data_IF_004613239036
#
_entry.id   IF_004613239036
#
_cell.length_a   1.000
_cell.length_b   1.000
_cell.length_c   1.000
_cell.angle_alpha   90.00
_cell.angle_beta   90.00
_cell.angle_gamma   90.00
#
_symmetry.space_group_name_H-M   'P 1'
#
loop_
_entity.id
_entity.type
_entity.pdbx_description
1 polymer ?
#
# COMPACT_ATOMS: atom_id res chain seq x y z
N UNK A 1 12.38 4.75 20.72
CA UNK A 1 11.34 4.28 19.84
C UNK A 1 11.47 3.53 18.62
N UNK A 2 11.21 2.24 18.32
CA UNK A 2 11.70 1.71 17.37
C UNK A 2 10.74 2.00 16.14
N UNK A 3 11.74 2.00 14.78
CA UNK A 3 11.37 2.34 13.59
C UNK A 3 11.26 1.27 12.75
N UNK A 4 10.46 1.34 12.00
CA UNK A 4 10.01 0.21 10.91
C UNK A 4 10.71 0.27 9.51
N UNK A 5 11.47 -0.34 9.00
CA UNK A 5 11.90 -0.12 7.60
C UNK A 5 10.88 -0.28 6.52
N UNK A 6 10.00 0.52 5.98
CA UNK A 6 8.98 0.34 5.26
C UNK A 6 9.86 -0.02 3.64
N UNK A 7 8.97 -1.29 2.80
CA UNK A 7 9.67 -1.42 1.50
C UNK A 7 8.42 -1.42 0.42
N UNK A 8 9.05 -1.77 -0.63
CA UNK A 8 7.59 -2.06 -1.63
C UNK A 8 8.16 -3.02 -2.12
N UNK A 9 6.92 -4.06 -2.13
CA UNK A 9 7.23 -5.56 -2.88
C UNK A 9 6.78 -4.86 -4.60
N UNK A 10 7.43 -6.33 -5.06
CA UNK A 10 7.88 -6.32 -6.51
C UNK A 10 6.04 -6.06 -6.80
N UNK A 11 5.22 -6.20 -6.59
CA UNK A 11 3.53 -6.27 -6.81
C UNK A 11 3.03 -5.19 -6.44
N UNK A 12 3.44 -4.50 -5.56
CA UNK A 12 2.75 -3.33 -4.97
C UNK A 12 3.39 -1.87 -5.70
N UNK A 13 5.15 -2.48 -6.37
CA UNK A 13 5.57 -1.76 -7.41
C UNK A 13 4.91 -1.29 -8.23
N UNK A 14 4.46 -2.73 -9.59
CA UNK A 14 3.75 -2.59 -10.06
C UNK A 14 2.28 -2.09 -10.28
N UNK A 15 2.06 -2.27 -9.39
CA UNK A 15 0.81 -1.54 -8.84
C UNK A 15 1.05 -0.44 -8.92
N UNK A 16 1.85 0.81 -8.52
CA UNK A 16 1.78 1.88 -8.42
C UNK A 16 1.94 2.47 -9.60
N UNK A 17 3.03 1.76 -10.45
CA UNK A 17 3.31 2.15 -11.89
C UNK A 17 2.30 2.24 -12.72
N UNK A 18 1.53 1.11 -12.72
CA UNK A 18 -0.10 1.05 -13.53
C UNK A 18 -1.05 2.30 -12.38
N UNK A 19 -1.16 2.42 -11.79
CA UNK A 19 -1.82 3.28 -11.05
C UNK A 19 -1.65 4.75 -11.95
N UNK A 20 -0.37 4.97 -11.37
CA UNK A 20 0.26 6.48 -12.01
C UNK A 20 -0.12 6.22 -13.65
N UNK A 21 0.23 5.71 -14.10
CA UNK A 21 -0.19 5.43 -16.00
C UNK A 21 -1.60 5.63 -16.52
N UNK A 22 -2.68 5.24 -15.68
CA UNK A 22 -4.04 5.47 -15.86
C UNK A 22 -3.99 6.60 -15.43
N UNK A 23 -3.64 7.40 -14.26
CA UNK A 23 -3.73 8.84 -14.28
C UNK A 23 -3.58 9.48 -15.09
N UNK A 24 -2.17 9.09 -15.72
CA UNK A 24 -1.27 10.28 -16.14
C UNK A 24 -1.89 10.60 -17.36
N UNK A 25 -2.94 9.18 -17.98
CA UNK A 25 -3.65 8.94 -19.32
C UNK A 25 -4.96 10.16 -19.24
N UNK A 26 -5.35 10.22 -17.82
CA UNK A 26 -6.64 10.64 -17.53
C UNK A 26 -6.37 12.24 -17.08
N UNK A 27 -5.53 12.74 -16.52
CA UNK A 27 -4.94 13.56 -15.95
C UNK A 27 -3.87 14.25 -16.17
N UNK A 28 -2.53 13.96 -16.82
CA UNK A 28 -1.73 14.54 -17.30
C UNK A 28 -0.52 14.06 -16.09
N UNK A 29 0.88 14.01 -16.84
CA UNK A 29 2.14 13.48 -16.24
C UNK A 29 2.47 14.47 -14.70
N UNK A 30 2.36 15.40 -14.97
CA UNK A 30 2.46 16.54 -13.67
C UNK A 30 2.12 15.78 -12.22
N UNK A 31 -0.01 15.52 -12.83
CA UNK A 31 -0.86 15.21 -11.73
C UNK A 31 -0.29 13.98 -11.04
N UNK A 32 0.05 12.96 -11.93
CA UNK A 32 0.48 11.44 -12.17
C UNK A 32 1.49 11.63 -11.35
N UNK A 33 2.75 12.33 -11.23
CA UNK A 33 3.88 12.00 -10.69
C UNK A 33 3.56 12.61 -9.30
N UNK A 34 2.96 14.05 -8.94
CA UNK A 34 2.67 14.43 -7.70
C UNK A 34 1.22 12.86 -6.52
N UNK A 35 0.60 12.77 -7.66
CA UNK A 35 -0.20 11.23 -6.68
C UNK A 35 1.12 10.71 -6.42
N UNK A 36 1.62 9.69 -6.88
CA UNK A 36 2.32 8.91 -7.04
C UNK A 36 3.51 9.36 -5.45
N UNK A 37 4.22 10.47 -5.96
CA UNK A 37 4.72 10.93 -4.74
C UNK A 37 3.91 10.64 -3.42
N UNK A 38 2.83 11.06 -3.11
CA UNK A 38 2.02 11.71 -2.23
C UNK A 38 1.68 10.01 -1.58
N UNK A 39 1.25 9.41 -2.14
CA UNK A 39 1.68 7.63 -2.03
C UNK A 39 2.47 7.37 -1.45
N UNK A 40 3.46 7.14 -2.15
CA UNK A 40 4.90 7.14 -1.49
C UNK A 40 4.90 7.35 0.08
N UNK A 41 4.84 8.61 0.06
CA UNK A 41 5.06 9.33 1.64
C UNK A 41 4.38 8.99 2.48
N UNK A 42 2.94 9.15 2.06
CA UNK A 42 2.09 8.20 3.26
C UNK A 42 2.77 6.84 3.39
N UNK A 43 3.05 5.75 2.70
CA UNK A 43 3.39 4.99 3.20
C UNK A 43 4.45 4.58 3.49
N UNK A 44 5.47 5.69 3.57
CA UNK A 44 6.37 6.06 4.43
C UNK A 44 6.20 6.62 6.00
N UNK A 45 4.70 6.90 6.06
CA UNK A 45 4.74 6.74 7.64
C UNK A 45 4.47 5.92 8.61
N UNK A 46 4.54 5.13 7.49
CA UNK A 46 3.64 3.32 8.55
C UNK A 46 5.42 3.00 9.03
N UNK A 47 6.53 3.82 9.00
CA UNK A 47 7.47 3.45 9.81
C UNK A 47 7.13 3.53 10.82
N UNK A 48 6.67 4.86 11.60
CA UNK A 48 6.84 5.17 12.72
C UNK A 48 4.70 4.86 13.46
N UNK A 49 4.24 4.04 12.36
CA UNK A 49 2.54 4.36 12.99
C UNK A 49 2.25 2.87 12.43
N UNK A 50 2.98 1.88 12.56
CA UNK A 50 2.79 0.67 11.69
C UNK A 50 1.43 -0.45 11.53
N UNK A 51 0.60 -0.18 13.16
CA UNK A 51 -0.32 -0.98 13.68
C UNK A 51 -1.67 -0.23 12.97
N UNK A 52 -1.30 0.85 12.53
CA UNK A 52 -2.83 1.22 12.01
C UNK A 52 -3.64 0.79 10.43
N UNK A 53 -4.89 1.17 10.56
CA UNK A 53 -5.95 0.27 9.70
C UNK A 53 -6.36 -1.06 9.94
N UNK A 54 -6.68 -1.62 9.33
CA UNK A 54 -7.72 -2.96 9.97
C UNK A 54 -6.49 -4.10 9.74
N UNK A 55 -6.83 -5.05 10.84
CA UNK A 55 -6.12 -6.35 10.55
C UNK A 55 -6.55 -7.07 9.72
N UNK A 56 -5.78 -8.16 9.20
CA UNK A 56 -6.71 -9.35 8.64
C UNK A 56 -5.60 -10.76 8.75
N UNK A 57 -5.51 -11.14 9.47
CA UNK A 57 -4.48 -12.05 10.15
C UNK A 57 -5.39 -13.06 9.72
N UNK A 58 -6.85 -13.93 9.59
CA UNK A 58 -6.94 -14.52 8.79
C UNK A 58 -6.94 -15.17 7.58
N UNK A 59 -6.44 -13.98 6.62
CA UNK A 59 -6.03 -13.66 5.39
C UNK A 59 -4.65 -14.59 5.63
N UNK A 60 -3.57 -13.64 6.30
CA UNK A 60 -2.04 -13.86 6.32
C UNK A 60 -1.87 -13.39 7.68
N UNK A 61 -1.01 -13.84 8.27
CA UNK A 61 -0.11 -13.05 9.83
C UNK A 61 0.67 -11.43 9.43
N UNK A 62 0.36 -10.88 10.23
CA UNK A 62 0.68 -9.65 9.76
C UNK A 62 -0.06 -8.73 8.82
N UNK A 63 -0.91 -9.44 7.89
CA UNK A 63 -1.40 -8.40 7.14
C UNK A 63 -2.64 -7.19 7.56
N UNK A 64 -2.46 -6.49 6.98
CA UNK A 64 -3.30 -4.96 7.39
C UNK A 64 -3.68 -4.23 6.02
N UNK A 65 -4.73 -3.38 6.50
CA UNK A 65 -5.22 -2.11 5.12
C UNK A 65 -5.20 -1.33 5.79
N UNK A 66 -4.82 0.22 5.54
CA UNK A 66 -5.12 1.34 5.03
C UNK A 66 -6.15 1.85 4.12
N UNK A 67 -7.37 2.52 4.32
CA UNK A 67 -7.57 3.60 3.37
C UNK A 67 -6.88 4.74 3.14
N UNK A 68 -6.50 5.27 1.26
CA UNK A 68 -5.76 6.63 1.09
C UNK A 68 -7.03 7.46 0.52
N UNK A 69 -7.22 8.42 1.17
CA UNK A 69 -8.08 9.12 0.61
C UNK A 69 -9.80 8.94 -0.17
N UNK A 70 -9.95 7.75 0.22
CA UNK A 70 -11.02 6.85 0.05
C UNK A 70 -11.01 6.47 -1.70
N UNK A 71 -10.13 6.49 -2.03
CA UNK A 71 -9.53 5.99 -3.23
C UNK A 71 -8.50 5.01 -3.70
N UNK A 72 -8.14 4.70 -2.64
CA UNK A 72 -7.07 3.78 -2.77
C UNK A 72 -6.85 2.62 -1.42
N UNK A 73 -6.68 1.38 -1.01
CA UNK A 73 -6.66 0.41 -0.08
C UNK A 73 -4.86 0.15 -0.37
N UNK A 74 -4.46 0.49 0.94
CA UNK A 74 -2.45 0.13 0.81
C UNK A 74 -2.41 -0.80 1.23
N UNK A 75 -2.59 -2.30 1.16
CA UNK A 75 -2.23 -3.46 2.13
C UNK A 75 -0.79 -3.71 2.40
N UNK A 76 -0.81 -4.26 3.29
CA UNK A 76 1.03 -3.76 3.99
C UNK A 76 0.84 -4.81 4.87
N UNK A 77 2.11 -5.54 5.15
CA UNK A 77 2.17 -6.45 6.26
C UNK A 77 3.36 -5.90 7.45
N UNK A 78 2.85 -5.96 8.38
CA UNK A 78 4.25 -5.89 9.84
C UNK A 78 4.97 -7.19 10.77
N UNK A 79 6.11 -6.71 10.47
CA UNK A 79 6.84 -8.04 11.23
C UNK A 79 7.51 -7.09 12.25
N UNK A 80 8.03 -7.59 13.69
CA UNK A 80 8.76 -7.13 14.57
C UNK A 80 10.09 -7.58 14.45
N UNK A 81 10.21 -8.70 13.78
CA UNK A 81 11.85 -9.11 14.06
C UNK A 81 12.25 -9.85 12.78
N UNK A 82 13.12 -9.33 12.28
CA UNK A 82 13.66 -7.50 12.70
C UNK A 82 11.91 -6.48 12.16
N UNK A 83 12.05 -5.39 12.48
CA UNK A 83 10.64 -4.19 12.48
C UNK A 83 10.72 -3.84 11.02
N UNK A 84 9.97 -4.36 9.84
CA UNK A 84 9.65 -3.72 8.56
C UNK A 84 8.09 -4.12 8.41
N UNK A 85 7.98 -2.90 7.77
CA UNK A 85 6.77 -3.03 6.51
C UNK A 85 6.84 -3.12 5.40
N UNK A 86 6.90 -4.39 4.86
CA UNK A 86 6.64 -4.57 3.49
C UNK A 86 5.33 -4.31 2.73
N UNK A 87 5.47 -3.66 2.17
CA UNK A 87 3.87 -2.94 1.24
C UNK A 87 3.79 -4.15 0.00
N UNK A 88 2.50 -4.34 0.14
CA UNK A 88 2.78 -5.74 -0.59
C UNK A 88 1.34 -5.69 -1.64
N UNK A 89 0.26 -4.44 -1.84
CA UNK A 89 -0.44 -4.44 -3.12
C UNK A 89 -0.98 -2.62 -2.78
N UNK A 90 -1.34 -2.45 -3.34
CA UNK A 90 -1.88 -1.09 -3.83
C UNK A 90 -3.34 -0.88 -4.62
N UNK A 91 -4.22 -1.01 -4.21
CA UNK A 91 -5.83 -1.69 -4.80
C UNK A 91 -6.45 -0.25 -4.67
N UNK A 92 -7.04 0.05 -6.39
CA UNK A 92 -7.23 1.51 -6.79
C UNK A 92 -8.76 1.49 -6.91
N UNK A 93 -9.63 2.28 -6.19
CA UNK A 93 -10.72 2.37 -6.50
C UNK A 93 -11.87 1.05 -6.70
N UNK A 94 -12.71 0.76 -5.94
CA UNK A 94 -14.10 -0.37 -6.08
C UNK A 94 -13.38 -1.50 -6.81
N UNK A 95 -12.44 -2.31 -5.96
CA UNK A 95 -12.03 -3.67 -6.30
C UNK A 95 -12.13 -4.28 -4.79
N UNK A 96 -13.10 -5.62 -5.00
CA UNK A 96 -13.42 -6.50 -3.79
C UNK A 96 -11.85 -6.64 -3.23
N UNK A 97 -11.49 -5.80 -1.65
CA UNK A 97 -10.06 -5.47 -1.47
C UNK A 97 -9.73 -7.16 -0.90
N UNK A 98 -10.29 -7.68 -0.09
CA UNK A 98 -10.33 -9.17 0.65
C UNK A 98 -10.33 -9.69 -0.21
N UNK A 99 -11.07 -10.37 -1.90
CA UNK A 99 -10.54 -11.18 -3.06
C UNK A 99 -9.45 -11.02 -3.60
N UNK A 100 -8.68 -9.74 -3.65
CA UNK A 100 -7.69 -9.17 -4.40
C UNK A 100 -6.60 -9.88 -3.25
N UNK A 101 -6.69 -9.62 -2.01
CA UNK A 101 -5.67 -9.84 -1.11
C UNK A 101 -5.42 -11.70 -1.18
N UNK A 102 -6.57 -12.48 -0.97
CA UNK A 102 -6.88 -13.63 -0.95
C UNK A 102 -6.31 -14.52 -2.31
N UNK A 103 -5.95 -13.87 -3.70
CA UNK A 103 -5.82 -14.33 -4.55
C UNK A 103 -4.16 -13.73 -4.32
N UNK A 104 -3.50 -13.19 -3.64
CA UNK A 104 -2.40 -13.13 -3.47
C UNK A 104 -1.74 -14.35 -2.49
N UNK A 105 -2.35 -14.31 -2.15
CA UNK A 105 -2.12 -15.43 -0.73
C UNK A 105 -1.83 -16.82 -0.76
#
# INVERSE_FOLDING_TARGET
MRRYEVSFDRDATADLLSIRNHIAKACGEDFAETFACRVIEYCERLADLPHRGTGHDEIRPGLRTVAWRKTMTIAFRVSDEPPRVPIVALLYRGRDVLAALRAKS
#
